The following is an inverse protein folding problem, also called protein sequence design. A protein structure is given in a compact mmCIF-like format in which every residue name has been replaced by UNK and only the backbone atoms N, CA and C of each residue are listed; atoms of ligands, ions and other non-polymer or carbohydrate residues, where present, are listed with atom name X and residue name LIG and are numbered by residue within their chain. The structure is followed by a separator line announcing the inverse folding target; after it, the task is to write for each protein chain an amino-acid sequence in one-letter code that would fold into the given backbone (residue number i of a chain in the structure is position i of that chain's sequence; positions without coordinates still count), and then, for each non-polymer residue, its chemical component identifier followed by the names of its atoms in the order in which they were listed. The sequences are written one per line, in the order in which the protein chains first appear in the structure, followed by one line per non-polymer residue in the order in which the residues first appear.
data_IF_164341179817
#
_entry.id   IF_164341179817
#
_cell.length_a   1.000
_cell.length_b   1.000
_cell.length_c   1.000
_cell.angle_alpha   90.00
_cell.angle_beta   90.00
_cell.angle_gamma   90.00
#
_symmetry.space_group_name_H-M   'P 1'
#
loop_
_entity.id
_entity.type
_entity.pdbx_description
1 polymer ?
#
# COMPACT_ATOMS: atom_id res chain seq x y z
N UNK A 1 -20.27 8.77 -13.00
CA UNK A 1 -19.23 7.99 -12.20
C UNK A 1 -17.99 9.14 -12.40
N UNK A 2 -17.13 9.37 -11.39
CA UNK A 2 -16.04 9.65 -11.57
C UNK A 2 -14.38 8.45 -10.96
N UNK A 3 -14.18 8.29 -11.49
CA UNK A 3 -12.94 7.73 -11.54
C UNK A 3 -11.75 7.99 -11.07
N UNK A 4 -10.96 7.58 -9.57
CA UNK A 4 -9.77 8.46 -9.26
C UNK A 4 -8.87 7.04 -9.37
N UNK A 5 -7.91 7.29 -9.81
CA UNK A 5 -6.60 6.49 -9.79
C UNK A 5 -5.42 7.19 -9.60
N UNK A 6 -4.63 6.45 -8.49
CA UNK A 6 -3.13 7.14 -7.96
C UNK A 6 -2.55 5.73 -8.92
N UNK A 7 -1.80 6.78 -10.00
CA UNK A 7 -0.68 6.31 -10.84
C UNK A 7 0.63 6.11 -10.29
N UNK A 8 1.26 4.73 -10.54
CA UNK A 8 2.54 4.72 -9.92
C UNK A 8 2.76 4.99 -8.37
N UNK A 9 1.58 4.88 -7.54
CA UNK A 9 2.04 4.69 -6.00
C UNK A 9 3.54 3.86 -6.08
N UNK A 10 3.98 4.52 -4.13
CA UNK A 10 5.52 3.98 -4.12
C UNK A 10 4.81 2.81 -2.99
N UNK A 11 4.37 2.36 -3.10
CA UNK A 11 4.25 0.91 -2.57
C UNK A 11 4.02 -0.29 -2.73
N UNK A 12 4.78 -0.86 -1.56
CA UNK A 12 5.97 -2.43 -2.58
C UNK A 12 6.02 -2.98 -1.32
N UNK A 13 5.99 -4.36 -1.44
CA UNK A 13 6.62 -5.61 -0.73
C UNK A 13 8.21 -4.76 -0.67
N UNK A 14 9.06 -4.95 0.53
CA UNK A 14 10.80 -5.02 0.97
C UNK A 14 11.29 -5.80 -0.54
N UNK A 15 11.82 -5.44 -1.32
CA UNK A 15 12.80 -5.55 -2.06
C UNK A 15 13.50 -7.18 -1.19
N UNK A 16 13.84 -7.76 -2.08
CA UNK A 16 14.62 -9.07 -1.72
C UNK A 16 16.03 -8.57 -1.16
N UNK A 17 16.76 -7.73 -2.31
CA UNK A 17 17.82 -7.18 -2.28
C UNK A 17 17.82 -6.25 -0.71
N UNK A 18 17.03 -6.02 -0.27
CA UNK A 18 17.26 -5.17 0.97
C UNK A 18 16.80 -5.73 2.31
N UNK A 19 16.26 -6.87 2.18
CA UNK A 19 15.40 -7.62 2.94
C UNK A 19 16.71 -8.08 4.29
N UNK A 20 17.41 -8.73 3.98
CA UNK A 20 19.24 -8.89 4.99
C UNK A 20 19.89 -7.52 5.63
N UNK A 21 18.97 -6.36 5.19
CA UNK A 21 19.42 -4.93 6.11
C UNK A 21 19.30 -4.86 7.28
N UNK A 22 20.31 -4.06 8.12
CA UNK A 22 20.18 -4.27 9.15
C UNK A 22 19.12 -3.45 10.15
N UNK A 23 18.67 -2.35 9.26
CA UNK A 23 17.48 -1.44 9.55
C UNK A 23 16.24 -2.23 9.65
N UNK A 24 16.19 -2.78 8.14
CA UNK A 24 14.90 -3.79 7.63
C UNK A 24 14.68 -4.89 8.60
N UNK A 25 15.75 -5.52 9.19
CA UNK A 25 15.52 -6.68 10.16
C UNK A 25 14.63 -6.08 11.27
N UNK A 26 15.95 -4.89 11.77
CA UNK A 26 14.84 -4.52 13.09
C UNK A 26 13.75 -3.86 13.00
N UNK A 27 13.87 -3.27 11.85
CA UNK A 27 11.91 -2.63 12.10
C UNK A 27 10.58 -3.91 11.89
N UNK A 28 11.21 -5.47 11.12
CA UNK A 28 10.20 -6.60 11.25
C UNK A 28 10.23 -7.51 12.44
N UNK A 29 11.58 -7.42 13.35
CA UNK A 29 11.41 -7.72 14.12
C UNK A 29 10.72 -6.90 15.62
N UNK A 30 10.77 -5.48 15.50
CA UNK A 30 9.95 -4.98 15.66
C UNK A 30 7.97 -4.73 15.72
N UNK A 31 7.67 -5.62 14.41
CA UNK A 31 6.51 -5.53 13.61
C UNK A 31 6.14 -7.00 13.86
N UNK A 32 7.39 -7.78 14.86
CA UNK A 32 6.90 -9.02 14.91
C UNK A 32 6.80 -10.23 13.55
N UNK A 33 7.09 -9.46 12.16
CA UNK A 33 6.95 -9.97 10.96
C UNK A 33 8.12 -10.66 9.95
N UNK A 34 8.13 -11.40 8.91
CA UNK A 34 9.66 -11.59 8.40
C UNK A 34 9.65 -10.04 7.50
N UNK A 35 10.51 -9.98 7.60
CA UNK A 35 11.80 -9.19 6.14
C UNK A 35 10.53 -8.53 5.00
N UNK A 36 10.63 -10.00 4.14
CA UNK A 36 9.83 -9.94 3.37
C UNK A 36 8.14 -9.30 3.17
N UNK A 37 7.99 -9.57 4.38
CA UNK A 37 6.21 -9.95 4.45
C UNK A 37 5.81 -8.05 4.70
N UNK A 38 6.69 -7.21 5.23
CA UNK A 38 6.54 -5.95 5.61
C UNK A 38 6.45 -5.23 4.28
N UNK A 39 6.43 -3.74 4.48
CA UNK A 39 6.44 -2.97 2.90
C UNK A 39 7.99 -1.78 3.33
N UNK A 40 8.14 -1.80 2.07
CA UNK A 40 8.97 -0.98 1.95
C UNK A 40 8.39 0.62 2.64
N UNK A 41 9.25 1.09 3.31
CA UNK A 41 8.91 2.46 3.89
C UNK A 41 10.17 3.45 4.06
N UNK A 42 10.40 4.45 3.94
CA UNK A 42 11.19 5.58 3.77
C UNK A 42 11.92 6.17 4.89
N UNK A 43 10.83 6.12 6.09
CA UNK A 43 10.88 6.69 7.54
C UNK A 43 11.74 5.54 8.31
N UNK A 44 11.40 4.40 7.97
CA UNK A 44 12.10 3.26 8.42
C UNK A 44 12.95 2.86 8.11
N UNK A 45 13.60 2.74 6.09
CA UNK A 45 14.50 1.98 5.63
C UNK A 45 15.20 3.23 4.84
N UNK A 46 15.31 4.02 5.00
CA UNK A 46 16.14 5.25 4.28
C UNK A 46 17.74 4.91 4.35
N UNK A 47 18.39 4.41 5.28
CA UNK A 47 19.69 3.66 5.24
C UNK A 47 19.81 2.39 4.11
N UNK A 48 19.07 1.88 3.91
CA UNK A 48 18.64 0.31 3.39
C UNK A 48 18.72 1.02 1.51
N UNK A 49 18.19 2.12 1.70
CA UNK A 49 17.48 2.32 0.13
C UNK A 49 18.55 3.16 -0.56
N UNK A 50 19.88 3.61 0.04
CA UNK A 50 21.22 4.47 -0.56
C UNK A 50 21.32 3.92 -1.83
N UNK A 51 21.58 2.58 -2.29
CA UNK A 51 21.97 2.32 -3.30
C UNK A 51 20.51 1.47 -4.32
N UNK A 52 19.64 1.57 -3.70
CA UNK A 52 17.95 1.08 -4.33
C UNK A 52 17.91 1.88 -5.82
N UNK A 53 17.82 1.50 -6.67
CA UNK A 53 17.52 2.05 -8.11
C UNK A 53 15.93 3.16 -7.57
N UNK A 54 16.05 4.30 -7.86
CA UNK A 54 14.46 4.78 -7.88
C UNK A 54 14.58 5.11 -6.31
N UNK A 55 15.64 4.48 -5.39
CA UNK A 55 15.38 5.21 -3.92
C UNK A 55 15.02 6.25 -3.48
N UNK A 56 15.24 7.50 -4.01
CA UNK A 56 14.51 8.73 -3.67
C UNK A 56 12.87 8.70 -3.62
N UNK A 57 12.14 8.33 -4.53
CA UNK A 57 10.70 8.54 -4.85
C UNK A 57 9.59 7.12 -3.98
N UNK A 58 11.09 6.27 -3.74
CA UNK A 58 10.21 4.62 -2.93
C UNK A 58 10.08 4.56 -2.19
N UNK A 59 8.91 3.61 -1.44
CA UNK A 59 8.69 3.50 0.35
C UNK A 59 7.94 5.00 0.39
N UNK A 60 6.99 5.23 -0.14
CA UNK A 60 5.98 6.49 0.05
C UNK A 60 4.73 6.00 0.83
N UNK A 61 4.37 4.71 1.27
CA UNK A 61 2.67 4.37 1.35
C UNK A 61 2.01 5.54 2.21
N UNK A 62 2.51 6.33 2.91
CA UNK A 62 1.89 7.26 3.34
C UNK A 62 0.71 7.99 2.76
N UNK A 63 1.61 8.31 1.02
CA UNK A 63 1.20 9.16 0.15
C UNK A 63 -0.55 8.59 -0.17
N UNK A 64 -0.29 6.88 -0.17
CA UNK A 64 -1.68 6.40 -0.62
C UNK A 64 -2.74 6.51 0.87
N UNK A 65 -1.74 6.37 1.73
CA UNK A 65 -2.59 6.61 2.77
C UNK A 65 -3.30 8.06 3.00
N UNK A 66 -2.94 9.09 2.39
CA UNK A 66 -3.36 10.17 2.24
C UNK A 66 -4.30 10.55 1.51
N UNK A 67 -4.45 9.64 0.04
CA UNK A 67 -5.15 10.05 -0.95
C UNK A 67 -6.16 9.30 -0.31
N UNK A 68 -6.00 7.88 0.08
CA UNK A 68 -7.57 6.79 0.49
C UNK A 68 -8.51 7.99 1.90
N UNK A 69 -7.53 8.42 2.27
CA UNK A 69 -8.25 9.02 3.47
C UNK A 69 -9.14 9.95 3.06
N UNK A 70 -9.00 10.92 2.14
CA UNK A 70 -9.85 11.91 1.66
C UNK A 70 -10.35 11.42 0.37
N UNK A 71 -9.76 10.58 -0.16
CA UNK A 71 -10.99 10.43 -1.04
C UNK A 71 -12.07 9.57 -0.95
N UNK A 72 -11.88 8.74 -0.05
CA UNK A 72 -13.15 7.63 1.08
C UNK A 72 -13.93 8.96 1.98
N UNK A 73 -13.58 9.82 2.48
CA UNK A 73 -14.32 10.96 2.80
C UNK A 73 -15.32 12.28 1.96
N UNK A 74 -14.60 12.05 0.78
CA UNK A 74 -15.67 13.04 -0.39
C UNK A 74 -16.94 12.83 0.05
N UNK A 75 -17.67 14.32 -0.09
CA UNK A 75 -19.07 14.01 -0.57
C UNK A 75 -19.41 13.07 -2.20
N UNK A 76 -18.49 13.02 -3.16
CA UNK A 76 -18.57 12.08 -4.06
C UNK A 76 -18.48 10.80 -3.91
N UNK A 77 -17.70 10.27 -2.98
CA UNK A 77 -17.60 8.97 -2.04
C UNK A 77 -19.04 8.65 -1.69
N UNK A 78 -19.47 9.39 -0.39
CA UNK A 78 -20.28 8.82 -0.16
C UNK A 78 -22.05 8.93 -0.32
N UNK A 79 -21.97 9.79 -2.05
CA UNK A 79 -23.00 9.32 -2.80
C UNK A 79 -23.16 7.92 -3.53
N UNK A 80 -21.78 7.51 -3.55
CA UNK A 80 -21.96 6.25 -4.64
C UNK A 80 -21.14 6.30 -5.88
N UNK A 81 -20.61 7.67 -6.24
CA UNK A 81 -20.65 8.27 -7.64
C UNK A 81 -18.89 8.30 -7.91
N UNK A 82 -18.07 7.65 -6.88
CA UNK A 82 -17.10 7.20 -6.70
C UNK A 82 -16.21 6.28 -7.19
N UNK A 83 -15.21 5.96 -8.17
CA UNK A 83 -14.44 4.54 -7.80
C UNK A 83 -13.19 5.14 -8.00
N UNK A 84 -12.61 4.05 -7.07
CA UNK A 84 -11.30 4.41 -6.43
C UNK A 84 -10.34 3.30 -6.81
N UNK A 85 -9.06 3.79 -8.10
CA UNK A 85 -7.81 2.95 -7.56
C UNK A 85 -6.60 2.90 -7.41
N UNK A 86 -5.70 2.29 -6.65
CA UNK A 86 -4.07 2.76 -6.87
C UNK A 86 -3.91 1.59 -7.31
N UNK A 87 -2.78 2.17 -8.48
CA UNK A 87 -1.79 1.52 -9.40
C UNK A 87 -0.43 1.59 -8.81
N UNK A 88 0.31 0.59 -8.42
CA UNK A 88 1.30 0.56 -7.33
C UNK A 88 2.54 0.66 -8.64
N UNK A 89 3.83 1.24 -8.47
CA UNK A 89 5.22 0.73 -9.06
C UNK A 89 5.23 -0.65 -9.63
N UNK A 90 4.97 -1.38 -9.18
CA UNK A 90 5.06 -3.21 -9.50
C UNK A 90 3.94 -3.21 -10.35
N UNK A 91 3.23 -2.24 -10.75
CA UNK A 91 2.05 -2.69 -11.97
C UNK A 91 1.27 -3.74 -11.01
N UNK A 92 1.17 -3.63 -10.11
CA UNK A 92 -0.18 -4.03 -9.26
C UNK A 92 -1.25 -3.05 -8.74
N UNK A 93 -2.48 -3.42 -9.07
CA UNK A 93 -3.78 -2.63 -9.33
C UNK A 93 -4.38 -2.49 -8.20
N UNK A 94 -4.97 -1.97 -6.64
CA UNK A 94 -5.59 -2.44 -5.44
C UNK A 94 -6.74 -1.52 -6.14
N UNK A 95 -8.07 -2.57 -6.29
CA UNK A 95 -9.77 -1.60 -6.42
C UNK A 95 -10.02 -1.56 -4.95
N UNK A 96 -10.49 -0.22 -4.75
CA UNK A 96 -10.75 0.20 -3.55
C UNK A 96 -12.59 0.26 -3.20
N UNK A 97 -13.36 -0.80 -2.67
CA UNK A 97 -14.65 -0.62 -2.48
C UNK A 97 -14.91 0.77 -1.46
N UNK A 98 -16.26 1.45 -2.35
CA UNK A 98 -16.92 2.78 -1.79
C UNK A 98 -17.12 2.60 -0.28
N UNK A 99 -17.36 1.57 0.48
CA UNK A 99 -17.89 1.93 1.71
C UNK A 99 -16.52 1.20 2.80
N UNK A 100 -15.28 1.26 1.82
CA UNK A 100 -14.08 0.86 2.91
C UNK A 100 -13.84 1.82 3.86
N UNK A 101 -13.62 1.19 5.09
CA UNK A 101 -13.14 2.97 6.08
C UNK A 101 -11.34 2.39 6.22
N UNK A 102 -10.89 3.44 5.62
CA UNK A 102 -9.37 3.13 5.88
C UNK A 102 -9.42 3.91 7.31
N UNK A 103 -8.27 3.07 7.73
CA UNK A 103 -7.59 3.26 9.26
C UNK A 103 -6.65 4.21 9.49
N UNK A 104 -7.40 5.00 10.59
CA UNK A 104 -6.20 6.54 10.42
C UNK A 104 -5.15 6.10 11.05
N UNK A 105 -5.24 5.61 11.53
CA UNK A 105 -3.25 5.17 12.16
C UNK A 105 -2.95 4.43 10.93
N UNK A 106 -1.21 5.22 10.56
CA UNK A 106 -0.86 4.86 9.74
C UNK A 106 0.06 3.26 9.90
N UNK A 107 0.15 2.59 11.55
CA UNK A 107 0.57 2.00 11.63
C UNK A 107 -0.23 0.46 10.83
N UNK A 108 -1.72 0.86 11.47
CA UNK A 108 -2.58 -0.07 10.88
C UNK A 108 -2.50 -0.27 9.51
N UNK A 109 -2.58 0.75 9.04
CA UNK A 109 -2.75 0.98 7.04
C UNK A 109 -1.41 0.04 6.57
N UNK A 110 -0.50 0.45 7.31
CA UNK A 110 0.62 -0.47 6.70
C UNK A 110 0.75 -2.20 6.95
N UNK A 111 -0.58 -2.07 7.87
CA UNK A 111 -0.73 -3.86 8.53
C UNK A 111 -1.93 -4.59 7.38
N UNK A 112 -2.54 -3.68 7.40
CA UNK A 112 -3.81 -3.96 6.02
C UNK A 112 -3.34 -4.00 4.75
N UNK A 113 -2.26 -3.19 4.32
CA UNK A 113 -1.68 -3.13 2.82
C UNK A 113 -1.00 -4.56 2.85
N UNK A 114 -0.24 -4.50 4.26
CA UNK A 114 1.11 -6.26 4.20
C UNK A 114 -0.48 -7.52 3.94
N UNK A 115 -1.45 -6.97 4.33
CA UNK A 115 -2.21 -8.31 4.55
C UNK A 115 -2.77 -8.80 2.90
N UNK A 116 -3.10 -7.46 2.33
CA UNK A 116 -3.70 -7.10 0.97
C UNK A 116 -2.86 -8.10 -0.11
N UNK A 117 -1.37 -7.15 -0.06
CA UNK A 117 -0.39 -8.22 -0.52
C UNK A 117 -0.38 -9.78 -0.69
N UNK A 118 -0.41 -10.08 0.48
CA UNK A 118 -0.46 -11.48 1.11
C UNK A 118 -1.78 -12.22 0.37
N UNK A 119 -2.64 -11.94 0.70
CA UNK A 119 -4.29 -12.92 0.17
C UNK A 119 -4.85 -12.18 -0.78
N UNK A 120 -3.98 -11.39 -1.33
CA UNK A 120 -5.37 -10.34 -2.54
C UNK A 120 -6.30 -9.77 -2.18
N UNK A 121 -7.02 -9.95 -0.98
CA UNK A 121 -8.46 -9.50 -0.77
C UNK A 121 -8.11 -9.58 0.71
N UNK A 122 -9.04 -8.35 0.95
CA UNK A 122 -9.10 -7.92 2.55
C UNK A 122 -10.31 -7.39 2.48
N UNK A 123 -11.31 -7.79 3.27
CA UNK A 123 -11.21 -8.62 4.85
C UNK A 123 -11.19 -10.33 4.23
N UNK A 124 -12.17 -10.62 3.25
CA UNK A 124 -12.44 -12.49 2.92
C UNK A 124 -12.97 -11.89 1.43
N UNK A 125 -13.21 -12.95 0.55
CA UNK A 125 -13.28 -13.33 -0.36
C UNK A 125 -14.96 -13.12 -0.75
N UNK A 126 -15.51 -13.25 -0.14
CA UNK A 126 -17.03 -13.16 -0.05
C UNK A 126 -17.45 -11.50 0.02
N UNK A 127 -16.79 -10.67 1.00
CA UNK A 127 -17.38 -9.52 0.69
C UNK A 127 -16.03 -8.52 0.62
N UNK A 128 -15.35 -8.28 -0.52
CA UNK A 128 -13.97 -7.63 -0.36
C UNK A 128 -14.09 -6.11 -0.12
N UNK A 129 -13.54 -5.66 0.70
CA UNK A 129 -12.75 -4.40 1.13
C UNK A 129 -11.89 -3.18 -0.13
N UNK A 130 -11.00 -4.42 -0.22
CA UNK A 130 -9.54 -4.01 -1.18
C UNK A 130 -9.29 -5.04 -1.87
N UNK A 131 -8.91 -5.33 -3.15
CA UNK A 131 -8.66 -6.51 -4.08
C UNK A 131 -7.04 -5.80 -4.75
N UNK A 132 -6.67 -6.69 -4.42
CA UNK A 132 -5.37 -6.70 -5.68
C UNK A 132 -5.07 -7.39 -6.67
N UNK A 133 -4.89 -7.08 -8.04
CA UNK A 133 -4.61 -7.04 -9.01
C UNK A 133 -3.04 -7.14 -9.84
N UNK A 134 -2.69 -8.36 -9.93
CA UNK A 134 -0.71 -8.18 -10.41
C UNK A 134 -0.60 -7.93 -11.69
N UNK A 135 0.33 -7.13 -12.00
CA UNK A 135 0.67 -7.39 -13.73
C UNK A 135 -0.55 -6.29 -14.28
N UNK A 136 -1.31 -5.33 -13.89
CA UNK A 136 -2.02 -4.25 -14.67
C UNK A 136 -1.27 -3.43 -14.94
N UNK A 137 -0.59 -3.27 -16.45
CA UNK A 137 -0.71 -2.16 -16.56
C UNK A 137 -1.57 -1.33 -17.28
N UNK A 138 -1.73 0.32 -16.62
CA UNK A 138 -2.84 1.20 -17.06
C UNK A 138 -2.73 1.81 -18.31
#
# INVERSE_FOLDING_TARGET
MLTLVLAEAEVERMPAELSNHPAVIAHARQRGKPPRQILLDSNYHHAAMTNLSEGRRRGRPDITHLFLLTALESIVNKQGYLKILVHTRNDDCITVDPKTRIMRNYERFLGLLEQLFENHVVPDKKQPLLTLTEGMSL
#
